data_IF_682581227337
#
_entry.id   IF_682581227337
#
_cell.length_a   1.000
_cell.length_b   1.000
_cell.length_c   1.000
_cell.angle_alpha   90.00
_cell.angle_beta   90.00
_cell.angle_gamma   90.00
#
_symmetry.space_group_name_H-M   'P 1'
#
loop_
_entity.id
_entity.type
_entity.pdbx_description
1 polymer ?
#
# COMPACT_ATOMS: atom_id res chain seq x y z
N UNK A 1 3.19 -8.89 -8.94
CA UNK A 1 2.23 -10.15 -8.97
C UNK A 1 3.83 -10.82 -8.90
N UNK A 2 3.46 -11.55 -7.79
CA UNK A 2 4.18 -12.93 -7.22
C UNK A 2 3.56 -14.08 -7.36
N UNK A 3 3.68 -14.81 -8.03
CA UNK A 3 3.16 -16.35 -7.99
C UNK A 3 3.60 -17.30 -9.32
N UNK A 4 3.53 -18.68 -9.16
CA UNK A 4 3.66 -19.37 -9.95
C UNK A 4 2.61 -19.97 -11.14
N UNK A 5 3.08 -20.05 -12.51
CA UNK A 5 1.89 -20.16 -13.14
C UNK A 5 1.22 -21.69 -13.16
N UNK A 6 -0.36 -21.30 -12.40
CA UNK A 6 -1.19 -22.23 -12.78
C UNK A 6 -2.68 -21.14 -12.95
N UNK A 7 -3.66 -21.70 -14.39
CA UNK A 7 -5.00 -20.82 -14.46
C UNK A 7 -5.56 -20.89 -12.60
N UNK A 8 -6.25 -19.82 -13.20
CA UNK A 8 -7.08 -19.30 -11.83
C UNK A 8 -6.95 -19.35 -10.43
N UNK A 9 -5.64 -19.57 -10.22
CA UNK A 9 -4.99 -19.07 -8.53
C UNK A 9 -5.97 -18.10 -8.20
N UNK A 10 -6.18 -18.20 -6.74
CA UNK A 10 -7.06 -17.25 -5.75
C UNK A 10 -5.88 -15.81 -5.69
N UNK A 11 -5.80 -14.67 -5.60
CA UNK A 11 -5.35 -13.75 -5.23
C UNK A 11 -5.54 -13.25 -4.05
N UNK A 12 -3.75 -12.40 -3.29
CA UNK A 12 -4.06 -11.81 -1.60
C UNK A 12 -3.35 -10.11 -2.38
N UNK A 13 -4.50 -9.75 -1.91
CA UNK A 13 -4.29 -7.77 -2.23
C UNK A 13 -3.54 -7.63 -0.81
N UNK A 14 -2.03 -6.58 -0.93
CA UNK A 14 -1.62 -5.87 0.50
C UNK A 14 -1.23 -5.30 -0.09
N UNK A 15 -1.73 -3.52 0.36
CA UNK A 15 -1.51 -2.52 -0.05
C UNK A 15 -0.26 -2.10 1.40
N UNK A 16 0.54 -0.75 1.72
CA UNK A 16 0.80 0.01 2.16
C UNK A 16 1.57 0.69 2.14
N UNK A 17 1.76 2.18 2.77
CA UNK A 17 2.23 3.38 3.00
C UNK A 17 0.51 4.25 2.44
N UNK A 18 -0.70 3.79 2.50
CA UNK A 18 -1.72 4.74 2.04
C UNK A 18 -1.60 6.12 3.27
N UNK A 19 -1.50 5.94 4.06
CA UNK A 19 -0.69 7.57 5.34
C UNK A 19 0.72 7.77 5.20
N UNK A 20 1.31 8.70 4.74
CA UNK A 20 2.68 9.03 4.51
C UNK A 20 3.25 8.68 5.71
N UNK A 21 3.27 9.25 6.90
CA UNK A 21 4.31 9.51 7.90
C UNK A 21 4.61 7.83 8.59
N UNK A 22 3.47 6.48 8.11
CA UNK A 22 3.36 5.77 8.87
C UNK A 22 4.73 4.58 8.05
N UNK A 23 5.84 4.72 8.21
CA UNK A 23 6.90 4.40 7.57
C UNK A 23 7.49 2.96 7.26
N UNK A 24 7.10 2.17 8.88
CA UNK A 24 7.52 0.81 8.68
C UNK A 24 6.21 0.02 7.55
N UNK A 25 4.79 0.21 7.52
CA UNK A 25 4.26 -0.04 6.57
C UNK A 25 4.88 -0.29 5.12
N UNK A 26 5.29 0.26 4.76
CA UNK A 26 6.23 0.23 3.32
C UNK A 26 6.97 -0.42 3.38
N UNK A 27 8.28 -0.32 4.71
CA UNK A 27 9.97 -1.42 4.66
C UNK A 27 8.78 -2.93 4.86
N UNK A 28 7.97 -3.15 5.86
CA UNK A 28 6.82 -4.25 5.90
C UNK A 28 7.04 -5.04 4.58
N UNK A 29 6.37 -4.62 3.80
CA UNK A 29 5.72 -4.50 2.29
C UNK A 29 6.59 -5.16 1.37
N UNK A 30 7.89 -4.59 1.49
CA UNK A 30 9.02 -5.02 0.56
C UNK A 30 9.88 -5.49 1.48
N UNK A 31 9.57 -5.92 2.88
CA UNK A 31 9.93 -7.27 3.28
C UNK A 31 9.41 -8.85 3.01
N UNK A 32 8.03 -8.39 2.91
CA UNK A 32 7.01 -9.67 2.45
C UNK A 32 7.41 -10.02 0.88
N UNK A 33 7.78 -9.12 0.22
CA UNK A 33 8.17 -9.64 -1.39
C UNK A 33 8.97 -10.18 -0.87
N UNK A 34 10.49 -9.49 -0.48
CA UNK A 34 11.53 -10.32 -0.17
C UNK A 34 11.51 -11.57 0.01
N UNK A 35 10.72 -12.07 0.93
CA UNK A 35 10.89 -13.35 1.55
C UNK A 35 10.02 -14.27 0.64
N UNK A 36 8.95 -13.94 0.06
CA UNK A 36 8.38 -14.23 -1.01
C UNK A 36 9.42 -14.62 -2.64
N UNK A 37 10.10 -13.83 -2.84
CA UNK A 37 11.08 -14.44 -3.55
C UNK A 37 12.76 -15.04 -3.75
N UNK A 38 13.14 -15.09 -2.05
CA UNK A 38 14.31 -15.54 -1.69
C UNK A 38 14.07 -16.85 -1.34
N UNK A 39 12.45 -17.17 -0.65
CA UNK A 39 12.23 -18.43 -0.27
C UNK A 39 11.68 -19.76 -0.62
N UNK A 40 11.44 -18.81 -1.95
CA UNK A 40 10.75 -19.78 -2.78
C UNK A 40 11.64 -20.65 -3.41
N UNK A 41 10.95 -22.43 -3.56
CA UNK A 41 11.85 -23.31 -3.40
C UNK A 41 13.14 -23.81 -2.70
N UNK A 42 13.33 -23.10 -1.22
CA UNK A 42 14.01 -23.29 -0.17
C UNK A 42 13.11 -23.34 1.05
N UNK A 43 12.09 -22.76 1.21
CA UNK A 43 11.12 -23.24 2.28
C UNK A 43 9.32 -23.32 1.93
N UNK A 44 9.67 -24.90 2.25
CA UNK A 44 8.41 -25.57 1.58
C UNK A 44 6.97 -24.62 2.02
N UNK A 45 7.12 -23.89 3.18
CA UNK A 45 5.49 -23.21 3.36
C UNK A 45 5.63 -21.69 2.44
N UNK A 46 6.51 -21.29 2.25
CA UNK A 46 6.36 -19.87 1.09
C UNK A 46 6.28 -20.66 -0.04
N UNK A 47 6.78 -21.69 -0.66
CA UNK A 47 7.00 -22.34 -1.86
C UNK A 47 5.42 -22.71 -2.00
N UNK A 48 4.68 -23.54 -0.97
CA UNK A 48 3.83 -23.82 -1.02
C UNK A 48 2.16 -21.90 -1.21
N UNK A 49 2.43 -21.35 -0.55
CA UNK A 49 1.68 -20.11 -0.68
C UNK A 49 2.00 -19.57 -1.69
N UNK A 50 3.51 -19.75 -2.35
CA UNK A 50 3.57 -18.82 -3.96
C UNK A 50 2.79 -20.01 -5.16
N UNK A 51 2.56 -21.22 -4.99
CA UNK A 51 2.38 -21.99 -6.02
C UNK A 51 0.53 -21.97 -5.80
N UNK A 52 0.08 -21.99 -4.36
CA UNK A 52 -1.27 -21.69 -4.37
C UNK A 52 -1.57 -20.17 -4.70
N UNK A 53 -1.54 -19.27 -4.55
CA UNK A 53 -1.79 -17.60 -4.37
C UNK A 53 -1.26 -17.12 -5.57
N UNK A 54 -1.19 -15.85 -6.36
CA UNK A 54 -1.25 -14.25 -6.81
C UNK A 54 -1.11 -13.72 -5.90
N UNK A 55 0.03 -12.91 -5.65
CA UNK A 55 0.66 -11.95 -4.37
C UNK A 55 0.16 -10.62 -5.13
N UNK A 56 -0.11 -9.69 -4.83
CA UNK A 56 -0.53 -8.18 -5.80
C UNK A 56 0.00 -7.45 -4.48
N UNK A 57 0.84 -6.87 -4.31
CA UNK A 57 1.64 -6.01 -3.12
C UNK A 57 1.76 -4.86 -3.53
N UNK A 58 1.27 -3.46 -3.22
CA UNK A 58 1.38 -2.00 -3.28
C UNK A 58 2.54 -1.20 -2.03
N UNK A 59 3.40 -1.41 -2.42
CA UNK A 59 4.55 -0.83 -1.09
C UNK A 59 4.14 0.27 -0.24
N UNK A 60 3.79 1.51 -1.63
CA UNK A 60 3.60 2.35 -1.06
C UNK A 60 2.34 3.03 -2.31
N UNK A 61 1.14 3.20 -1.39
CA UNK A 61 -0.31 3.59 -2.10
C UNK A 61 -0.33 4.97 -2.12
N UNK A 62 0.69 5.51 -1.22
CA UNK A 62 0.46 7.34 -1.31
C UNK A 62 1.72 7.68 -1.47
N UNK A 63 2.45 7.69 -3.35
CA UNK A 63 3.90 7.87 -3.00
C UNK A 63 4.43 9.53 -2.91
N UNK A 64 3.48 10.36 -3.03
CA UNK A 64 3.88 12.08 -2.99
C UNK A 64 3.55 12.41 -1.36
N UNK A 65 2.40 11.71 -1.15
CA UNK A 65 2.61 11.83 0.25
C UNK A 65 3.87 11.30 2.00
N UNK A 66 4.34 10.04 0.95
CA UNK A 66 5.71 9.38 1.63
C UNK A 66 6.86 10.40 1.48
N UNK A 67 7.48 10.97 0.02
CA UNK A 67 7.89 11.71 -0.29
C UNK A 67 8.07 12.61 0.64
N UNK A 68 6.76 13.68 1.37
CA UNK A 68 6.74 15.14 1.53
C UNK A 68 7.11 14.51 2.61
N UNK A 69 6.93 13.69 3.68
CA UNK A 69 6.96 12.99 5.00
C UNK A 69 8.44 12.67 4.88
N UNK A 70 9.30 12.64 3.83
CA UNK A 70 10.74 12.43 3.91
C UNK A 70 11.57 13.64 3.71
N UNK A 71 10.39 14.74 3.19
CA UNK A 71 11.86 15.93 2.38
C UNK A 71 11.10 17.29 3.56
N UNK A 72 10.07 16.90 4.07
CA UNK A 72 9.48 18.47 4.43
C UNK A 72 8.72 18.50 5.86
N UNK A 73 7.67 17.13 6.15
CA UNK A 73 7.17 16.87 7.02
C UNK A 73 6.84 15.56 7.49
N UNK A 74 7.76 15.11 8.62
CA UNK A 74 7.54 13.92 9.30
C UNK A 74 6.26 13.30 9.53
N UNK A 75 5.47 14.39 10.15
CA UNK A 75 4.20 13.80 10.50
C UNK A 75 2.91 13.99 9.57
N UNK A 76 3.50 14.24 8.33
CA UNK A 76 2.19 14.13 7.17
C UNK A 76 1.70 13.00 7.00
N UNK A 77 0.26 12.97 6.71
CA UNK A 77 -0.92 11.49 6.51
C UNK A 77 -0.91 11.72 5.48
N UNK A 78 -1.92 12.54 4.74
CA UNK A 78 -2.73 12.61 3.79
C UNK A 78 -1.69 12.34 2.22
N UNK A 79 -2.48 12.44 1.36
CA UNK A 79 -2.20 12.52 -0.32
C UNK A 79 -1.62 14.43 -0.35
N UNK A 80 -1.02 14.79 -1.55
CA UNK A 80 -1.22 15.62 -1.96
C UNK A 80 -2.19 16.46 -2.84
N UNK A 81 -2.95 15.90 -2.96
CA UNK A 81 -4.27 16.86 -4.24
C UNK A 81 -4.26 18.10 -3.37
N UNK A 82 -4.08 18.81 -4.57
CA UNK A 82 -4.58 20.48 -3.99
C UNK A 82 -6.12 20.67 -4.58
N UNK A 83 -7.07 21.86 -3.84
CA UNK A 83 -7.89 22.14 -4.41
C UNK A 83 -8.49 23.41 -3.72
N UNK A 84 -7.98 24.22 -4.98
CA UNK A 84 -7.44 25.39 -4.56
C UNK A 84 -8.81 26.34 -4.51
N UNK A 85 -10.05 26.07 -4.86
CA UNK A 85 -11.61 26.68 -5.00
C UNK A 85 -12.03 26.58 -3.74
N UNK A 86 -11.76 25.47 -3.21
CA UNK A 86 -12.35 25.31 -1.28
C UNK A 86 -11.59 26.11 -0.45
N UNK A 87 -9.78 25.19 -0.66
CA UNK A 87 -8.77 25.93 0.30
C UNK A 87 -7.89 26.28 -0.46
N UNK A 88 -6.87 27.36 -0.72
CA UNK A 88 -5.76 27.75 -1.16
C UNK A 88 -4.55 26.76 -0.42
N UNK A 89 -4.37 27.17 1.01
CA UNK A 89 -3.61 26.22 2.14
C UNK A 89 -3.74 25.18 2.31
N UNK A 90 -5.10 24.14 2.06
CA UNK A 90 -5.33 23.14 3.03
C UNK A 90 -4.80 22.02 1.78
N UNK A 91 -4.13 21.09 1.78
CA UNK A 91 -3.60 20.63 0.78
C UNK A 91 -3.53 18.90 1.60
N UNK A 92 -4.21 18.08 0.74
CA UNK A 92 -4.60 16.58 0.75
C UNK A 92 -6.10 16.14 1.22
N UNK A 93 -6.11 14.76 0.94
CA UNK A 93 -7.40 14.23 1.76
C UNK A 93 -6.86 13.14 2.69
N UNK A 94 -7.73 12.70 3.55
CA UNK A 94 -7.33 11.05 4.34
C UNK A 94 -7.40 10.30 3.15
N UNK A 95 -6.67 9.21 2.64
CA UNK A 95 -7.34 8.76 1.63
C UNK A 95 -7.75 7.25 2.37
N UNK A 96 -7.39 6.96 3.43
CA UNK A 96 -8.46 6.04 4.30
C UNK A 96 -9.99 6.71 4.56
N UNK A 97 -9.99 7.88 4.54
CA UNK A 97 -11.55 8.22 4.54
C UNK A 97 -12.16 8.49 3.28
N UNK A 98 -11.26 8.13 1.96
CA UNK A 98 -12.36 8.31 0.39
C UNK A 98 -12.07 7.32 0.10
N UNK A 99 -12.90 6.07 0.41
CA UNK A 99 -13.47 5.13 -0.71
C UNK A 99 -15.22 5.30 -0.33
N UNK A 100 -15.71 4.45 -1.68
CA UNK A 100 -17.29 4.89 -1.67
C UNK A 100 -17.92 4.07 -0.47
N UNK A 101 -17.25 3.55 0.60
CA UNK A 101 -18.28 2.88 1.51
C UNK A 101 -18.19 4.45 2.72
N UNK A 102 -19.74 4.21 2.98
CA UNK A 102 -20.26 5.69 3.93
C UNK A 102 -19.66 6.58 3.56
N UNK A 103 -18.80 7.11 2.60
CA UNK A 103 -18.24 7.95 2.11
C UNK A 103 -18.99 9.48 2.72
N UNK A 104 -18.45 10.29 3.80
CA UNK A 104 -19.35 11.68 3.95
C UNK A 104 -20.06 11.31 5.39
N UNK A 105 -20.16 10.23 5.59
CA UNK A 105 -20.77 9.89 6.83
C UNK A 105 -22.41 10.46 6.68
N UNK A 106 -22.96 9.65 6.27
CA UNK A 106 -24.33 9.90 6.23
C UNK A 106 -25.33 8.58 6.24
N UNK A 107 -25.87 7.91 7.21
CA UNK A 107 -25.79 6.64 7.21
C UNK A 107 -25.37 5.56 7.28
#
# INVERSE_FOLDING_TARGET
MIGSYVPYKPAIFIDAGIHAREWIAPAVALYIISKLITEYGKNPNITHMVDTFDWYIVPVANPDGYEYSMTTDRLWRKTRSRNITVNKWCVGADANRNWGYRWGGLF
#
